data_IF_880857747379
#
_entry.id   IF_880857747379
#
_cell.length_a   1.000
_cell.length_b   1.000
_cell.length_c   1.000
_cell.angle_alpha   90.00
_cell.angle_beta   90.00
_cell.angle_gamma   90.00
#
_symmetry.space_group_name_H-M   'P 1'
#
loop_
_entity.id
_entity.type
_entity.pdbx_description
1 polymer ?
#
# COMPACT_ATOMS: atom_id res chain seq x y z
N UNK A 1 -32.39 51.32 -15.59
CA UNK A 1 -31.82 50.53 -16.61
C UNK A 1 -30.54 49.64 -15.43
N UNK A 2 -30.73 48.39 -15.32
CA UNK A 2 -29.48 47.77 -14.58
C UNK A 2 -28.79 46.52 -15.39
N UNK A 3 -27.30 46.24 -15.46
CA UNK A 3 -27.74 44.64 -14.69
C UNK A 3 -25.92 44.67 -14.19
N UNK A 4 -26.03 44.24 -12.98
CA UNK A 4 -25.86 42.72 -12.69
C UNK A 4 -23.98 43.01 -12.42
N UNK A 5 -23.95 42.61 -11.43
CA UNK A 5 -22.44 42.18 -10.82
C UNK A 5 -22.98 40.49 -10.84
N UNK A 6 -21.67 39.81 -12.07
CA UNK A 6 -21.01 38.29 -12.02
C UNK A 6 -20.23 38.50 -11.05
N UNK A 7 -20.82 37.51 -9.60
CA UNK A 7 -19.68 36.87 -9.11
C UNK A 7 -19.46 35.47 -9.36
N UNK A 8 -18.04 35.77 -9.62
CA UNK A 8 -17.70 34.08 -9.98
C UNK A 8 -17.50 33.51 -8.84
N UNK A 9 -18.38 32.42 -8.56
CA UNK A 9 -18.52 31.43 -7.81
C UNK A 9 -17.10 30.54 -8.24
N UNK A 10 -16.03 30.44 -7.39
CA UNK A 10 -15.08 29.15 -7.85
C UNK A 10 -15.48 28.12 -7.08
N UNK A 11 -16.10 27.09 -8.00
CA UNK A 11 -16.46 25.90 -7.00
C UNK A 11 -15.13 25.10 -6.76
N UNK A 12 -14.40 25.17 -5.72
CA UNK A 12 -13.35 24.14 -4.93
C UNK A 12 -14.04 22.72 -5.34
N UNK A 13 -13.47 22.05 -6.12
CA UNK A 13 -13.73 20.50 -5.53
C UNK A 13 -13.25 19.82 -4.73
N UNK A 14 -13.39 20.09 -3.76
CA UNK A 14 -13.22 18.89 -2.45
C UNK A 14 -12.98 17.58 -3.03
N UNK A 15 -12.27 17.12 -3.51
CA UNK A 15 -11.64 16.03 -3.99
C UNK A 15 -11.78 14.62 -2.92
N UNK A 16 -12.44 14.15 -1.97
CA UNK A 16 -12.53 13.82 -1.32
C UNK A 16 -11.90 12.28 -1.38
N UNK A 17 -10.42 12.49 -0.83
CA UNK A 17 -9.42 11.69 -0.33
C UNK A 17 -10.06 10.28 0.11
N UNK A 18 -10.57 9.56 -0.33
CA UNK A 18 -10.86 8.24 0.05
C UNK A 18 -9.44 7.40 0.41
N UNK A 19 -9.39 7.31 1.94
CA UNK A 19 -8.36 6.65 2.64
C UNK A 19 -8.61 5.54 2.74
N UNK A 20 -8.38 5.11 1.70
CA UNK A 20 -9.05 3.20 1.58
C UNK A 20 -8.02 2.47 2.41
N UNK A 21 -8.87 2.32 3.35
CA UNK A 21 -8.36 1.49 4.40
C UNK A 21 -8.03 -0.11 3.63
N UNK A 22 -6.71 -0.19 3.18
CA UNK A 22 -6.61 -1.79 2.73
C UNK A 22 -6.95 -2.68 4.35
N UNK A 23 -6.56 -3.94 4.45
CA UNK A 23 -6.84 -4.71 5.28
C UNK A 23 -5.05 -5.72 5.35
N UNK A 24 -4.94 -5.96 6.33
CA UNK A 24 -4.02 -7.33 6.20
C UNK A 24 -5.00 -8.64 5.92
N UNK A 25 -4.16 -9.91 5.30
CA UNK A 25 -5.08 -11.27 5.60
C UNK A 25 -5.87 -11.59 6.64
N UNK A 26 -5.49 -10.93 7.96
CA UNK A 26 -6.54 -11.49 9.11
C UNK A 26 -7.16 -10.53 9.40
N UNK A 27 -7.37 -9.64 8.13
CA UNK A 27 -8.84 -8.80 8.59
C UNK A 27 -8.37 -7.69 9.11
N UNK A 28 -7.68 -7.44 9.85
CA UNK A 28 -7.19 -6.07 10.74
C UNK A 28 -7.06 -4.91 9.80
N UNK A 29 -7.28 -3.85 9.88
CA UNK A 29 -7.08 -2.89 9.38
C UNK A 29 -5.49 -2.34 8.97
N UNK A 30 -4.97 -1.58 8.63
CA UNK A 30 -4.04 -0.61 8.65
C UNK A 30 -4.15 0.56 9.37
N UNK A 31 -3.32 0.03 11.41
CA UNK A 31 -3.86 1.29 11.96
C UNK A 31 -2.44 1.65 12.13
N UNK A 32 -2.21 3.11 12.40
CA UNK A 32 -0.64 3.59 12.80
C UNK A 32 -0.03 3.48 13.95
N UNK A 33 -0.96 2.40 14.59
CA UNK A 33 -0.64 2.58 16.26
C UNK A 33 -0.22 1.46 16.65
N UNK A 34 0.13 0.19 16.25
CA UNK A 34 0.48 -0.60 16.65
C UNK A 34 2.28 -0.45 16.29
N UNK A 35 3.68 -0.44 17.52
CA UNK A 35 4.61 -0.28 17.36
C UNK A 35 5.07 -1.56 17.13
N UNK A 36 6.26 -1.00 16.39
CA UNK A 36 7.61 -1.98 16.03
C UNK A 36 7.01 -2.99 14.78
N UNK A 37 5.91 -2.47 14.34
CA UNK A 37 5.51 -3.58 12.86
C UNK A 37 5.81 -2.89 11.25
N UNK A 38 6.19 -2.17 11.00
CA UNK A 38 7.21 -1.47 9.76
C UNK A 38 5.63 -1.25 9.14
N UNK A 39 4.32 -0.47 9.53
CA UNK A 39 3.23 0.26 9.03
C UNK A 39 3.74 1.41 7.64
N UNK A 40 4.75 1.96 7.54
CA UNK A 40 5.33 2.81 6.91
C UNK A 40 5.30 1.79 5.41
N UNK A 41 5.75 0.67 5.78
CA UNK A 41 6.25 -0.19 4.66
C UNK A 41 4.77 -0.73 4.04
N UNK A 42 3.76 -0.56 4.51
CA UNK A 42 2.58 -1.29 4.05
C UNK A 42 1.82 0.13 3.04
N UNK A 43 1.57 -0.86 1.89
CA UNK A 43 0.39 0.18 0.98
C UNK A 43 -0.32 -0.55 0.40
N UNK A 44 -1.58 -0.11 0.27
CA UNK A 44 -2.60 -0.59 -0.70
C UNK A 44 -1.56 -1.24 -2.41
N UNK A 45 -2.33 -2.51 -2.46
CA UNK A 45 -1.93 -2.40 -4.17
C UNK A 45 -2.94 -1.95 -5.13
N UNK A 46 -2.38 -1.22 -6.16
CA UNK A 46 -3.29 -0.57 -7.18
C UNK A 46 -4.36 -1.51 -8.18
N UNK A 47 -4.21 -2.75 -8.29
CA UNK A 47 -5.38 -3.51 -8.32
C UNK A 47 -5.28 -5.19 -7.68
N UNK A 48 -6.16 -5.63 -6.98
CA UNK A 48 -7.07 -4.97 -5.97
C UNK A 48 -6.10 -4.24 -5.17
N UNK A 49 -7.16 -3.39 -4.19
CA UNK A 49 -6.76 -2.38 -3.18
C UNK A 49 -7.59 -2.61 -2.18
N UNK A 50 -7.69 -3.95 -1.86
CA UNK A 50 -8.54 -3.92 -0.36
C UNK A 50 -7.56 -4.71 0.32
N UNK A 51 -6.20 -5.53 -0.31
CA UNK A 51 -4.95 -5.77 0.85
C UNK A 51 -4.01 -4.75 0.74
N UNK A 52 -3.42 -4.60 2.13
CA UNK A 52 -2.48 -4.08 2.06
C UNK A 52 -1.11 -4.99 1.94
N UNK A 53 0.24 -4.77 1.14
CA UNK A 53 1.36 -5.64 0.82
C UNK A 53 2.62 -4.64 1.59
N UNK A 54 3.24 -4.85 2.08
CA UNK A 54 5.14 -4.30 2.22
C UNK A 54 5.40 -3.85 1.19
N UNK A 55 5.06 -2.63 0.45
CA UNK A 55 5.39 -2.67 -0.81
C UNK A 55 6.35 -1.34 -0.71
N UNK A 56 6.81 -0.33 0.43
CA UNK A 56 7.82 0.24 0.90
C UNK A 56 8.90 0.29 1.39
N UNK A 57 9.43 -1.30 1.52
CA UNK A 57 10.90 -1.90 1.82
C UNK A 57 11.81 -1.52 0.56
N UNK A 58 12.85 -1.50 1.70
CA UNK A 58 14.22 -1.04 0.55
C UNK A 58 14.70 -1.93 0.00
N UNK A 59 14.36 -3.54 1.02
CA UNK A 59 14.91 -4.84 0.06
C UNK A 59 14.29 -4.90 -1.22
N UNK A 60 14.10 -4.90 -2.61
CA UNK A 60 13.45 -5.38 -3.56
C UNK A 60 13.07 -7.17 -3.78
N UNK A 61 11.84 -7.31 -4.70
CA UNK A 61 11.79 -8.09 -4.78
C UNK A 61 13.15 -9.25 -4.79
N UNK A 62 12.98 -11.08 -4.84
CA UNK A 62 14.21 -11.85 -4.96
C UNK A 62 15.58 -10.83 -4.29
N UNK A 63 15.10 -10.01 -3.19
CA UNK A 63 16.27 -9.41 -3.05
C UNK A 63 16.93 -11.06 -1.42
N UNK A 64 18.68 -10.83 -1.16
CA UNK A 64 18.73 -11.22 0.11
C UNK A 64 18.52 -11.19 1.38
N UNK A 65 17.89 -12.47 2.08
CA UNK A 65 17.66 -11.72 3.77
C UNK A 65 18.21 -11.53 4.27
N UNK A 66 19.56 -11.24 4.23
CA UNK A 66 20.58 -10.49 4.74
C UNK A 66 20.83 -8.96 4.57
N UNK A 67 19.94 -7.92 3.75
CA UNK A 67 19.89 -6.96 3.71
C UNK A 67 17.97 -7.07 4.12
N UNK A 68 17.76 -8.01 5.24
CA UNK A 68 16.23 -7.47 5.63
C UNK A 68 15.26 -8.05 4.92
N UNK A 69 13.74 -7.50 5.62
CA UNK A 69 12.70 -7.96 4.45
C UNK A 69 12.63 -7.61 2.98
N UNK A 70 12.02 -8.34 2.36
CA UNK A 70 11.84 -8.13 0.83
C UNK A 70 10.75 -7.71 1.03
N UNK A 71 10.64 -6.34 -0.22
CA UNK A 71 9.46 -5.82 -1.05
C UNK A 71 8.68 -7.09 -1.53
N UNK A 72 7.12 -6.73 -0.91
CA UNK A 72 6.18 -7.64 -1.56
C UNK A 72 5.78 -7.45 -3.45
N UNK A 73 5.49 -8.23 -3.84
CA UNK A 73 4.32 -7.94 -5.14
C UNK A 73 3.08 -8.52 -5.10
N UNK A 74 2.38 -7.26 -5.43
CA UNK A 74 0.97 -7.57 -5.75
C UNK A 74 0.40 -8.68 -6.71
N UNK A 75 -0.28 -9.44 -6.81
CA UNK A 75 -0.73 -10.75 -7.35
C UNK A 75 -2.22 -10.07 -7.63
N UNK A 76 -2.66 -10.39 -9.01
CA UNK A 76 -4.08 -10.26 -9.65
C UNK A 76 -5.23 -10.61 -8.60
N UNK A 77 -4.85 -11.42 -7.89
CA UNK A 77 -5.77 -12.23 -6.70
C UNK A 77 -6.08 -11.45 -5.62
N UNK A 78 -4.88 -10.66 -5.40
CA UNK A 78 -5.63 -9.63 -4.27
C UNK A 78 -4.28 -9.95 -3.20
N UNK A 79 -3.47 -10.91 -3.65
CA UNK A 79 -2.83 -11.68 -2.44
C UNK A 79 -1.42 -10.83 -2.63
N UNK A 80 -0.43 -10.90 -1.47
CA UNK A 80 0.78 -10.31 -1.17
C UNK A 80 1.71 -11.77 -1.47
N UNK A 81 2.83 -11.88 -2.33
CA UNK A 81 3.80 -12.40 -2.65
C UNK A 81 4.96 -11.89 -2.27
N UNK A 82 5.40 -12.19 -1.11
CA UNK A 82 7.32 -12.43 -0.85
C UNK A 82 8.45 -13.24 -1.73
N UNK A 83 9.14 -12.64 -2.06
CA UNK A 83 9.87 -13.25 -2.59
C UNK A 83 11.55 -12.98 -2.12
N UNK A 84 12.16 -14.03 -1.59
CA UNK A 84 13.36 -13.47 -1.08
C UNK A 84 14.82 -14.50 -1.53
N UNK A 85 15.87 -14.19 -1.25
CA UNK A 85 16.95 -15.26 -1.95
C UNK A 85 17.30 -15.67 -0.44
N UNK A 86 18.39 -16.74 -0.07
CA UNK A 86 18.94 -17.08 1.09
C UNK A 86 20.35 -17.96 0.48
N UNK A 87 21.20 -17.39 0.54
CA UNK A 87 22.76 -18.32 0.23
C UNK A 87 22.17 -18.58 -1.35
N UNK A 88 21.82 -17.78 -2.07
CA UNK A 88 21.60 -18.23 -3.55
C UNK A 88 20.50 -19.03 -3.61
N UNK A 89 19.77 -19.04 -2.95
CA UNK A 89 18.30 -20.20 -2.57
C UNK A 89 17.10 -19.38 -2.88
N UNK A 90 16.17 -19.53 -3.94
CA UNK A 90 14.81 -18.31 -3.93
C UNK A 90 13.83 -19.50 -2.61
N UNK A 91 13.64 -18.36 -2.21
CA UNK A 91 12.10 -18.21 -1.60
C UNK A 91 10.79 -18.03 -1.68
N UNK A 92 9.64 -18.34 -1.58
CA UNK A 92 8.44 -17.39 -1.88
C UNK A 92 7.52 -17.86 -1.36
N UNK A 93 7.11 -16.87 -0.33
CA UNK A 93 6.08 -16.97 0.92
C UNK A 93 4.88 -16.19 0.64
N UNK A 94 3.41 -16.80 0.57
CA UNK A 94 2.50 -15.86 0.43
C UNK A 94 1.76 -15.49 1.69
N UNK A 95 1.43 -14.00 1.93
CA UNK A 95 0.74 -13.72 3.00
C UNK A 95 1.56 -12.69 4.67
N UNK A 96 1.63 -11.45 4.47
CA UNK A 96 1.62 -10.95 5.69
C UNK A 96 0.09 -10.47 6.28
#
# INVERSE_FOLDING_TARGET
MKPHSLAIFSALLAQGVIAQTCRFPNGTALVDTWPGTGYQDFAPCATPSTMCCALSRDNPPDGDVSRGFTQDICLPSGLCENRNTENGIRGVTWGI
#
